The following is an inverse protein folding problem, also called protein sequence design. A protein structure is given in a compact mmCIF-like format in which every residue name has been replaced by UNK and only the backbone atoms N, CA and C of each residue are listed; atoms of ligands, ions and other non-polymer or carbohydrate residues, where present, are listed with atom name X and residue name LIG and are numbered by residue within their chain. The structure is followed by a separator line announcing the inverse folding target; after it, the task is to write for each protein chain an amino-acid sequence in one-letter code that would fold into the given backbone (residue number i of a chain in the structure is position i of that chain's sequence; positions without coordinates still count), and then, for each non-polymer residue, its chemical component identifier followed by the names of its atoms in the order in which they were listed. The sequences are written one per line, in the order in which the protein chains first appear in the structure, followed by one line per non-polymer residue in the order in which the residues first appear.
data_IF_205644796575
#
_entry.id   IF_205644796575
#
_cell.length_a   1.000
_cell.length_b   1.000
_cell.length_c   1.000
_cell.angle_alpha   90.00
_cell.angle_beta   90.00
_cell.angle_gamma   90.00
#
_symmetry.space_group_name_H-M   'P 1'
#
loop_
_entity.id
_entity.type
_entity.pdbx_description
1 polymer ?
#
# COMPACT_ATOMS: atom_id res chain seq x y z
N UNK A 1 5.85 -16.46 4.88
CA UNK A 1 4.84 -15.85 4.95
C UNK A 1 6.28 -13.98 4.55
N UNK A 2 5.86 -12.96 4.03
CA UNK A 2 6.39 -11.77 3.85
C UNK A 2 6.09 -10.85 4.60
N UNK A 3 7.01 -10.65 5.33
CA UNK A 3 6.54 -9.43 6.51
C UNK A 3 6.89 -8.16 5.97
N UNK A 4 6.43 -6.98 6.47
CA UNK A 4 5.68 -5.74 5.70
C UNK A 4 7.61 -4.89 6.29
N UNK A 5 8.21 -4.52 5.26
CA UNK A 5 9.56 -3.84 5.78
C UNK A 5 9.38 -2.68 6.70
N UNK A 6 10.39 -2.34 7.60
CA UNK A 6 9.95 -1.14 8.66
C UNK A 6 9.81 0.30 7.80
N UNK A 7 11.05 0.16 6.84
CA UNK A 7 10.59 1.41 5.82
C UNK A 7 9.20 1.49 5.65
N UNK A 8 8.37 0.76 5.01
CA UNK A 8 6.89 0.54 4.77
C UNK A 8 6.05 1.14 5.86
N UNK A 9 6.17 0.52 6.48
CA UNK A 9 5.47 0.81 7.99
C UNK A 9 5.65 2.30 8.41
N UNK A 10 7.12 2.76 7.69
CA UNK A 10 7.17 3.93 8.22
C UNK A 10 6.66 5.31 7.71
N UNK A 11 6.37 4.63 6.44
CA UNK A 11 6.07 5.50 5.62
C UNK A 11 3.96 5.74 5.44
N UNK A 12 4.09 4.64 6.23
CA UNK A 12 2.22 4.26 6.18
C UNK A 12 1.85 4.64 7.65
N UNK A 13 2.68 4.77 8.43
CA UNK A 13 3.01 5.02 9.54
C UNK A 13 1.64 6.52 10.38
N UNK A 14 1.31 7.20 9.43
CA UNK A 14 0.40 8.65 9.76
C UNK A 14 -0.41 8.56 9.74
N UNK A 15 -1.01 7.90 8.38
CA UNK A 15 -1.88 7.34 7.77
C UNK A 15 -2.78 6.21 8.80
N UNK A 16 -2.06 4.90 9.51
CA UNK A 16 -2.90 4.35 10.06
C UNK A 16 -2.94 5.00 11.66
N UNK A 17 -2.05 6.25 12.17
CA UNK A 17 -2.73 6.31 12.91
C UNK A 17 -3.88 7.51 12.56
N UNK A 18 -4.50 8.08 11.69
CA UNK A 18 -5.30 8.86 11.08
C UNK A 18 -6.98 7.81 11.05
N UNK A 19 -6.20 7.16 10.64
CA UNK A 19 -7.43 6.20 9.71
C UNK A 19 -7.53 4.87 10.85
N UNK A 20 -6.56 4.59 11.06
CA UNK A 20 -6.31 2.84 11.37
C UNK A 20 -5.97 2.38 10.08
N UNK A 21 -6.49 1.23 10.25
CA UNK A 21 -5.63 -0.07 8.99
C UNK A 21 -4.68 -0.80 9.31
N UNK A 22 -4.10 -1.36 8.69
CA UNK A 22 -2.74 -1.78 8.35
C UNK A 22 -2.29 -2.11 6.82
N UNK A 23 -0.89 -2.53 6.74
CA UNK A 23 -0.78 -2.34 5.62
C UNK A 23 -0.40 -4.10 4.77
N UNK A 24 -1.06 -4.71 3.39
CA UNK A 24 -0.64 -6.03 3.09
C UNK A 24 0.08 -5.90 1.93
N UNK A 25 0.86 -7.01 1.85
CA UNK A 25 1.79 -7.00 0.63
C UNK A 25 0.58 -7.41 -0.55
N UNK A 26 0.71 -7.32 -1.85
CA UNK A 26 0.18 -7.08 -2.85
C UNK A 26 0.90 -8.05 -4.10
N UNK A 27 2.33 -8.08 -3.78
CA UNK A 27 3.02 -8.83 -4.68
C UNK A 27 4.48 -8.14 -5.34
N UNK A 28 4.96 -8.84 -6.36
CA UNK A 28 5.86 -7.92 -7.36
C UNK A 28 5.07 -6.52 -8.49
N UNK A 29 5.52 -5.64 -8.70
CA UNK A 29 5.28 -5.26 -9.90
C UNK A 29 6.44 -3.97 -10.15
N UNK A 30 6.75 -4.56 -11.20
CA UNK A 30 8.18 -3.87 -12.16
C UNK A 30 9.30 -4.18 -11.42
N UNK A 31 9.27 -5.44 -10.90
CA UNK A 31 10.62 -5.85 -9.94
C UNK A 31 10.38 -5.40 -8.24
N UNK A 32 9.38 -4.58 -8.19
CA UNK A 32 9.43 -3.76 -6.61
C UNK A 32 8.46 -4.74 -6.13
N UNK A 33 8.57 -4.82 -4.90
CA UNK A 33 7.45 -4.80 -3.69
C UNK A 33 6.54 -3.87 -3.50
N UNK A 34 5.23 -4.34 -4.21
CA UNK A 34 4.09 -3.68 -4.12
C UNK A 34 3.34 -4.01 -2.61
N UNK A 35 2.77 -2.59 -1.36
CA UNK A 35 2.13 -2.90 -0.52
C UNK A 35 0.59 -2.11 -0.98
N UNK A 36 -0.19 -2.65 0.05
CA UNK A 36 -1.70 -1.70 -0.06
C UNK A 36 -2.05 -1.36 1.69
N UNK A 37 -2.11 -0.12 1.42
CA UNK A 37 -2.80 0.68 2.99
C UNK A 37 -4.29 0.02 3.08
N UNK A 38 -4.93 -1.04 4.03
CA UNK A 38 -6.12 -1.05 3.96
C UNK A 38 -6.40 -0.24 4.94
N UNK A 39 -7.74 0.15 4.74
CA UNK A 39 -8.28 1.04 5.91
C UNK A 39 -9.90 0.34 6.52
N UNK A 40 -9.67 0.38 7.69
CA UNK A 40 -11.55 0.37 8.21
C UNK A 40 -12.91 0.22 7.12
N UNK A 41 -13.35 -0.77 6.70
CA UNK A 41 -14.61 -0.44 6.50
C UNK A 41 -15.76 1.00 6.41
N UNK A 42 -15.40 1.26 7.82
CA UNK A 42 -16.00 3.07 7.31
C UNK A 42 -15.37 3.74 7.40
N UNK A 43 -13.97 3.74 7.23
CA UNK A 43 -13.55 4.40 6.63
C UNK A 43 -13.31 5.34 4.90
N UNK A 44 -13.94 6.69 5.43
CA UNK A 44 -13.94 7.29 3.71
C UNK A 44 -12.80 8.10 3.57
N UNK A 45 -11.95 6.51 2.67
CA UNK A 45 -10.81 7.43 2.47
C UNK A 45 -10.56 7.68 0.74
N UNK A 46 -11.54 7.35 0.28
CA UNK A 46 -11.79 7.44 -1.31
C UNK A 46 -10.58 6.16 -2.04
N UNK A 47 -9.55 6.67 -2.38
CA UNK A 47 -8.33 6.08 -2.85
C UNK A 47 -7.78 5.19 -2.33
N UNK A 48 -7.04 4.12 -2.90
CA UNK A 48 -6.35 3.28 -1.87
C UNK A 48 -4.65 4.07 -1.91
N UNK A 49 -3.77 3.89 -0.81
CA UNK A 49 -2.61 4.26 -1.06
C UNK A 49 -2.15 2.97 -1.15
N UNK A 50 -0.93 2.87 -2.01
CA UNK A 50 -0.02 1.89 -2.92
C UNK A 50 1.56 2.58 -2.15
N UNK A 51 2.07 1.36 -1.63
CA UNK A 51 3.70 1.89 -1.79
C UNK A 51 4.24 0.61 -2.38
N UNK A 52 5.50 1.31 -3.10
CA UNK A 52 6.29 0.72 -3.72
C UNK A 52 7.89 0.44 -3.20
N UNK A 53 8.21 0.13 -3.06
CA UNK A 53 9.06 -0.42 -2.00
C UNK A 53 10.32 -1.43 -3.04
N UNK A 54 11.26 -0.59 -3.54
CA UNK A 54 12.51 -1.04 -4.61
C UNK A 54 13.71 -0.26 -4.08
N UNK A 55 14.82 -1.08 -3.90
CA UNK A 55 16.08 -0.58 -3.32
C UNK A 55 16.09 0.25 -2.44
N UNK A 56 15.60 -0.25 -1.04
CA UNK A 56 15.54 0.59 -0.04
C UNK A 56 14.78 2.04 0.13
N UNK A 57 13.78 2.36 -1.07
CA UNK A 57 13.49 3.28 -1.03
C UNK A 57 11.90 3.28 -1.30
N UNK A 58 11.12 3.96 -0.53
CA UNK A 58 9.47 3.45 -0.38
C UNK A 58 8.89 4.84 -1.57
N UNK A 59 8.11 4.92 -2.43
CA UNK A 59 6.86 5.55 -3.30
C UNK A 59 5.38 5.69 -2.83
N UNK A 60 4.90 6.20 -2.56
CA UNK A 60 3.52 6.92 -2.05
C UNK A 60 2.90 6.58 -3.18
N UNK A 61 1.76 5.96 -3.55
CA UNK A 61 1.07 6.19 -4.93
C UNK A 61 -0.67 6.46 -4.64
N UNK A 62 -1.06 6.94 -5.10
CA UNK A 62 -2.45 7.18 -4.54
C UNK A 62 -3.33 7.51 -5.87
N UNK A 63 -4.84 7.47 -5.77
CA UNK A 63 -5.57 8.27 -6.89
C UNK A 63 -5.85 6.95 -8.25
N UNK A 64 -5.60 7.45 -9.25
CA UNK A 64 -5.77 6.38 -10.08
C UNK A 64 -4.62 5.85 -10.53
N UNK A 65 -3.64 5.86 -10.17
CA UNK A 65 -2.27 5.20 -10.26
C UNK A 65 -2.61 3.89 -9.47
N UNK A 66 -3.04 4.35 -8.01
CA UNK A 66 -3.02 3.34 -6.77
C UNK A 66 -4.20 1.85 -6.92
N UNK A 67 -4.88 2.66 -8.27
CA UNK A 67 -6.11 1.78 -8.17
C UNK A 67 -5.51 0.93 -9.65
N UNK A 68 -5.32 1.45 -10.62
CA UNK A 68 -4.66 1.11 -11.61
C UNK A 68 -3.70 -0.11 -11.11
N UNK A 69 -2.60 -0.13 -10.06
CA UNK A 69 -1.69 -1.10 -9.57
C UNK A 69 -1.99 -2.39 -8.69
N UNK A 70 -3.51 -1.80 -7.75
CA UNK A 70 -4.38 -2.64 -7.17
C UNK A 70 -4.96 -3.52 -7.86
N UNK A 71 -5.47 -3.46 -9.27
CA UNK A 71 -6.44 -4.07 -10.45
C UNK A 71 -5.52 -5.24 -10.35
N UNK A 72 -4.23 -5.01 -10.93
CA UNK A 72 -3.12 -5.98 -11.40
C UNK A 72 -2.97 -7.04 -10.21
N UNK A 73 -3.13 -6.92 -8.95
CA UNK A 73 -3.33 -7.74 -8.30
C UNK A 73 -4.49 -8.45 -7.68
N UNK A 74 -5.64 -7.71 -7.84
CA UNK A 74 -7.19 -8.23 -7.78
C UNK A 74 -8.07 -8.40 -8.25
N UNK A 75 -7.96 -9.87 -8.87
CA UNK A 75 -8.78 -10.20 -9.63
C UNK A 75 -10.02 -10.73 -9.21
N UNK A 76 -11.13 -10.01 -9.90
CA UNK A 76 -12.91 -10.49 -9.68
C UNK A 76 -13.27 -11.86 -10.31
#
# INVERSE_FOLDING_TARGET
MKQTPQIVKDAAKELIKAYGGKVDFLGKHEGADAYMLKFPEDADTGFPFVYIHKDEKVTEITGFEALDIVRLFVKD
#
